data_IF_266127424052
#
_entry.id   IF_266127424052
#
_cell.length_a   1.000
_cell.length_b   1.000
_cell.length_c   1.000
_cell.angle_alpha   90.00
_cell.angle_beta   90.00
_cell.angle_gamma   90.00
#
_symmetry.space_group_name_H-M   'P 1'
#
loop_
_entity.id
_entity.type
_entity.pdbx_description
1 polymer ?
#
# COMPACT_ATOMS: atom_id res chain seq x y z
N UNK A 1 12.93 -21.54 -5.57
CA UNK A 1 12.64 -22.19 -4.81
C UNK A 1 11.05 -21.97 -4.42
N UNK A 2 10.55 -22.57 -5.04
CA UNK A 2 8.69 -23.23 -5.17
C UNK A 2 8.68 -24.19 -3.44
N UNK A 3 7.60 -23.97 -3.26
CA UNK A 3 7.01 -24.27 -1.55
C UNK A 3 8.42 -24.25 -0.32
N UNK A 4 9.02 -22.91 -0.60
CA UNK A 4 9.98 -22.95 0.24
C UNK A 4 9.91 -21.70 0.72
N UNK A 5 9.45 -21.78 2.59
CA UNK A 5 9.46 -20.54 3.47
C UNK A 5 10.76 -19.98 4.04
N UNK A 6 10.96 -18.59 4.15
CA UNK A 6 11.91 -18.24 4.69
C UNK A 6 11.35 -18.26 6.35
N UNK A 7 12.71 -18.81 6.98
CA UNK A 7 12.54 -18.88 8.44
C UNK A 7 13.31 -17.96 9.71
N UNK A 8 14.39 -17.58 8.92
CA UNK A 8 15.59 -16.58 9.44
C UNK A 8 16.34 -15.89 8.90
N UNK A 9 17.35 -14.46 8.93
CA UNK A 9 18.35 -14.28 8.68
C UNK A 9 19.49 -14.75 9.25
N UNK A 10 20.42 -15.21 8.52
CA UNK A 10 21.90 -15.48 9.05
C UNK A 10 22.79 -13.62 9.07
N UNK A 11 22.98 -14.37 10.04
CA UNK A 11 24.04 -13.21 10.69
C UNK A 11 25.42 -13.27 10.90
N UNK A 12 26.51 -12.25 10.45
CA UNK A 12 27.55 -12.45 11.19
C UNK A 12 27.94 -10.88 11.79
N UNK A 13 27.82 -10.55 13.00
CA UNK A 13 27.53 -9.51 13.74
C UNK A 13 26.36 -8.95 13.23
N UNK A 14 26.58 -7.47 12.61
CA UNK A 14 25.07 -6.78 12.25
C UNK A 14 24.96 -6.91 10.36
N UNK A 15 25.97 -7.98 10.08
CA UNK A 15 25.72 -7.79 8.34
C UNK A 15 25.00 -9.34 8.38
N UNK A 16 23.95 -9.40 7.59
CA UNK A 16 22.80 -10.52 6.86
C UNK A 16 23.82 -10.85 5.88
N UNK A 17 24.20 -12.50 6.09
CA UNK A 17 24.86 -12.79 4.99
C UNK A 17 24.08 -14.07 4.09
N UNK A 18 22.90 -14.25 4.80
CA UNK A 18 22.00 -15.22 4.24
C UNK A 18 20.48 -15.29 5.08
N UNK A 19 19.99 -16.86 4.41
CA UNK A 19 18.51 -16.53 4.73
C UNK A 19 18.46 -18.10 5.32
N UNK A 20 17.63 -18.64 6.22
CA UNK A 20 17.47 -19.70 7.09
C UNK A 20 16.03 -20.11 6.10
N UNK A 21 15.80 -21.22 5.47
CA UNK A 21 14.35 -21.74 4.24
C UNK A 21 14.02 -23.07 5.01
N UNK A 22 13.23 -23.19 4.78
CA UNK A 22 12.14 -24.11 5.43
C UNK A 22 11.70 -25.04 3.49
N UNK A 23 12.54 -25.81 3.41
CA UNK A 23 11.47 -26.51 1.82
C UNK A 23 11.00 -27.92 2.28
N UNK A 24 9.56 -27.63 1.87
CA UNK A 24 8.71 -28.99 1.64
C UNK A 24 9.78 -30.52 0.99
N UNK A 25 10.40 -30.10 0.82
CA UNK A 25 10.97 -31.57 -0.43
C UNK A 25 12.71 -31.63 0.12
N UNK A 26 13.28 -30.66 0.38
CA UNK A 26 14.72 -30.66 1.08
C UNK A 26 15.03 -30.50 2.97
N UNK A 27 14.14 -29.97 3.45
CA UNK A 27 13.93 -29.35 4.69
C UNK A 27 14.32 -28.44 4.98
N UNK A 28 14.84 -27.90 6.39
CA UNK A 28 15.67 -27.51 6.49
C UNK A 28 17.40 -26.81 6.07
N UNK A 29 16.98 -25.04 5.00
CA UNK A 29 18.18 -25.24 4.53
C UNK A 29 18.68 -24.19 4.81
N UNK A 30 20.59 -23.77 4.96
CA UNK A 30 21.07 -22.10 4.94
C UNK A 30 21.89 -21.64 3.57
N UNK A 31 20.75 -20.64 3.13
CA UNK A 31 21.09 -19.81 1.75
C UNK A 31 22.15 -18.85 1.96
N UNK A 32 23.17 -18.57 1.60
CA UNK A 32 24.27 -17.88 1.27
C UNK A 32 24.14 -16.76 0.46
N UNK A 33 24.27 -15.51 0.80
CA UNK A 33 24.37 -14.44 -0.77
C UNK A 33 24.98 -13.11 -0.03
N UNK A 34 25.63 -12.64 -0.84
CA UNK A 34 26.13 -11.03 -0.75
C UNK A 34 25.85 -10.40 -0.19
N UNK A 35 24.16 -10.35 -0.70
CA UNK A 35 23.14 -9.43 -0.71
C UNK A 35 21.72 -10.02 -0.38
N UNK A 36 20.69 -9.77 0.60
CA UNK A 36 19.41 -10.54 0.61
C UNK A 36 18.21 -9.60 1.00
N UNK A 37 17.40 -9.50 -0.16
CA UNK A 37 16.29 -8.76 -1.07
C UNK A 37 15.07 -9.61 0.30
N UNK A 38 14.73 -8.08 1.03
CA UNK A 38 13.24 -8.79 1.57
C UNK A 38 12.04 -8.05 0.64
N UNK A 39 11.57 -9.14 -0.69
CA UNK A 39 10.28 -8.67 -1.58
C UNK A 39 8.92 -9.56 -0.64
N UNK A 40 8.81 -10.10 0.68
CA UNK A 40 7.88 -10.80 1.16
C UNK A 40 6.68 -10.09 1.16
N UNK A 41 6.66 -8.78 0.91
CA UNK A 41 5.43 -8.08 0.93
C UNK A 41 5.21 -7.66 2.09
N UNK A 42 3.40 -7.64 2.44
CA UNK A 42 2.88 -7.35 3.65
C UNK A 42 3.33 -8.20 5.07
N UNK A 43 3.92 -9.30 4.24
CA UNK A 43 4.70 -9.77 5.90
C UNK A 43 5.30 -9.22 6.34
N UNK A 44 6.70 -8.42 5.64
CA UNK A 44 7.82 -7.61 6.08
C UNK A 44 8.83 -8.45 6.78
N UNK A 45 9.07 -9.68 6.12
CA UNK A 45 9.76 -10.45 7.08
C UNK A 45 10.67 -10.33 7.31
N UNK A 46 11.93 -9.66 6.89
CA UNK A 46 13.25 -9.05 7.61
C UNK A 46 12.57 -8.20 8.67
N UNK A 47 12.06 -6.92 8.31
CA UNK A 47 11.39 -5.65 9.00
C UNK A 47 11.16 -5.86 10.14
N UNK A 48 10.06 -7.11 10.09
CA UNK A 48 9.55 -7.29 11.82
C UNK A 48 10.39 -8.62 12.76
N UNK A 49 11.27 -8.94 12.12
CA UNK A 49 12.45 -9.40 12.46
C UNK A 49 13.59 -8.20 13.18
N UNK A 50 13.73 -7.40 12.77
CA UNK A 50 14.59 -5.57 12.62
C UNK A 50 13.74 -5.49 13.63
N UNK A 51 12.52 -5.01 13.80
CA UNK A 51 11.59 -4.40 14.61
C UNK A 51 11.54 -2.95 13.47
N UNK A 52 11.81 -3.00 12.32
CA UNK A 52 11.65 -1.34 11.70
C UNK A 52 10.59 -1.41 11.44
N UNK A 53 9.20 -1.62 11.58
CA UNK A 53 7.72 -1.63 11.26
C UNK A 53 7.56 -0.09 12.28
N UNK A 54 6.74 0.97 11.26
CA UNK A 54 6.30 1.83 11.89
C UNK A 54 4.55 1.99 11.60
N UNK A 55 3.62 1.56 12.15
CA UNK A 55 2.27 1.71 11.58
C UNK A 55 2.12 3.22 11.78
N UNK A 56 1.28 3.45 10.59
CA UNK A 56 0.57 4.61 10.72
C UNK A 56 -0.44 4.99 11.42
N UNK A 57 -0.27 6.82 12.75
CA UNK A 57 -0.59 6.64 13.68
C UNK A 57 -2.31 6.85 13.65
N UNK A 58 -2.88 7.32 12.51
CA UNK A 58 -4.01 7.69 11.79
C UNK A 58 -4.74 6.85 10.90
N UNK A 59 -4.05 6.22 9.93
CA UNK A 59 -4.89 5.12 9.36
C UNK A 59 -4.99 3.89 9.50
N UNK A 60 -5.43 4.07 10.51
CA UNK A 60 -5.88 2.47 11.29
C UNK A 60 -7.57 1.81 10.48
N UNK A 61 -7.06 1.71 9.11
CA UNK A 61 -8.33 1.29 8.63
C UNK A 61 -7.99 0.03 8.64
N UNK A 62 -9.40 -0.87 7.60
CA UNK A 62 -9.76 -2.32 7.84
C UNK A 62 -10.56 -2.34 6.79
N UNK A 63 -10.59 -3.26 6.24
CA UNK A 63 -10.95 -3.85 4.41
C UNK A 63 -11.85 -4.94 5.18
N UNK A 64 -13.42 -5.14 4.33
CA UNK A 64 -14.12 -5.85 4.61
C UNK A 64 -14.49 -6.29 3.21
N UNK A 65 -14.91 -7.31 2.08
CA UNK A 65 -14.88 -7.78 1.18
C UNK A 65 -15.40 -8.93 1.05
N UNK A 66 -16.17 -9.35 -0.12
CA UNK A 66 -16.89 -10.02 -0.76
C UNK A 66 -16.99 -10.35 -1.97
N UNK A 67 -17.54 -10.89 -3.37
CA UNK A 67 -17.77 -11.10 -4.32
C UNK A 67 -19.02 -11.07 -4.94
N UNK A 68 -19.48 -10.79 -6.11
CA UNK A 68 -20.38 -10.49 -6.48
C UNK A 68 -20.72 -11.06 -8.07
N UNK A 69 -21.69 -12.25 -8.26
CA UNK A 69 -22.36 -12.14 -9.87
C UNK A 69 -22.75 -11.62 -9.92
N UNK A 70 -23.50 -11.25 -11.61
CA UNK A 70 -24.56 -10.69 -12.18
C UNK A 70 -24.50 -9.41 -11.64
N UNK A 71 -23.82 -8.30 -10.92
CA UNK A 71 -23.50 -7.16 -10.40
C UNK A 71 -23.76 -6.03 -11.83
N UNK A 72 -24.36 -5.25 -11.20
CA UNK A 72 -24.72 -4.28 -12.46
C UNK A 72 -23.22 -3.59 -12.82
N UNK A 73 -22.77 -3.19 -14.19
CA UNK A 73 -21.59 -2.62 -14.73
C UNK A 73 -22.11 -1.17 -15.87
N UNK A 74 -21.96 -0.14 -14.96
CA UNK A 74 -21.79 0.95 -16.02
C UNK A 74 -21.65 0.85 -17.45
N UNK A 75 -22.55 1.54 -18.50
CA UNK A 75 -21.98 1.18 -19.87
C UNK A 75 -21.04 1.90 -20.62
N UNK A 76 -20.64 1.07 -21.75
CA UNK A 76 -19.34 1.71 -22.60
C UNK A 76 -17.75 1.78 -21.91
N UNK A 77 -17.07 3.06 -21.72
CA UNK A 77 -15.82 3.21 -21.59
C UNK A 77 -15.45 2.82 -20.15
N UNK A 78 -17.08 3.13 -18.80
CA UNK A 78 -17.04 2.55 -17.89
C UNK A 78 -17.31 0.94 -16.89
N UNK A 79 -17.69 0.23 -18.03
CA UNK A 79 -18.31 -1.08 -18.15
C UNK A 79 -17.12 -2.15 -17.07
N UNK A 80 -15.27 -1.46 -17.09
CA UNK A 80 -14.38 -2.50 -16.59
C UNK A 80 -14.05 -1.27 -15.78
N UNK A 81 -14.31 -0.49 -15.75
CA UNK A 81 -13.62 0.94 -14.73
C UNK A 81 -13.68 0.36 -13.15
N UNK A 82 -12.30 0.71 -12.07
CA UNK A 82 -12.84 0.40 -10.70
C UNK A 82 -13.59 1.85 -10.72
N UNK A 83 -14.49 1.63 -9.51
CA UNK A 83 -15.24 2.76 -8.89
C UNK A 83 -14.68 2.77 -7.40
N UNK A 84 -14.66 3.89 -6.53
CA UNK A 84 -14.05 4.44 -5.50
C UNK A 84 -15.51 5.29 -5.14
N UNK A 85 -16.65 4.66 -4.30
CA UNK A 85 -17.96 4.85 -3.69
C UNK A 85 -17.69 5.58 -2.25
N UNK A 86 -17.37 6.67 -2.35
CA UNK A 86 -17.51 7.38 -0.97
C UNK A 86 -18.31 7.34 0.08
N UNK A 87 -18.20 6.69 1.30
CA UNK A 87 -19.53 7.21 2.42
C UNK A 87 -18.48 8.22 3.45
N UNK A 88 -19.57 9.33 3.27
CA UNK A 88 -18.93 10.76 3.71
C UNK A 88 -18.64 9.85 5.57
N UNK A 89 -17.48 10.75 6.01
CA UNK A 89 -16.83 10.76 7.33
C UNK A 89 -16.57 9.10 8.10
N UNK A 90 -16.84 8.26 7.09
CA UNK A 90 -16.85 7.13 7.25
C UNK A 90 -15.71 6.31 6.82
N UNK A 91 -15.72 6.27 5.28
CA UNK A 91 -14.83 5.41 4.26
C UNK A 91 -15.14 5.42 2.60
N UNK A 92 -14.60 4.77 2.63
CA UNK A 92 -14.95 3.89 0.40
C UNK A 92 -15.29 2.41 0.85
N UNK A 93 -15.91 2.46 -0.21
CA UNK A 93 -16.16 0.98 -1.14
C UNK A 93 -15.58 1.34 -2.42
N UNK A 94 -14.78 -0.24 -2.39
CA UNK A 94 -14.02 -0.40 -4.22
C UNK A 94 -15.34 -1.33 -4.55
N UNK A 95 -15.41 -1.37 -5.98
CA UNK A 95 -16.11 -1.74 -6.64
C UNK A 95 -15.42 -2.32 -8.26
N UNK A 96 -15.00 -3.37 -8.17
CA UNK A 96 -14.08 -3.54 -9.37
C UNK A 96 -14.51 -4.83 -10.04
N UNK A 97 -15.17 -4.62 -11.35
CA UNK A 97 -15.39 -5.19 -12.43
C UNK A 97 -14.23 -6.20 -12.47
N UNK A 98 -14.64 -7.45 -12.48
CA UNK A 98 -13.27 -8.74 -12.99
C UNK A 98 -14.19 -9.46 -14.11
N UNK A 99 -13.26 -10.50 -14.77
CA UNK A 99 -13.53 -11.52 -15.71
C UNK A 99 -14.68 -12.30 -15.43
N UNK A 100 -15.49 -13.01 -15.91
CA UNK A 100 -16.42 -13.92 -15.90
C UNK A 100 -17.42 -13.54 -14.97
N UNK A 101 -17.98 -12.06 -15.15
CA UNK A 101 -18.86 -11.40 -14.65
C UNK A 101 -19.23 -11.50 -13.08
N UNK A 102 -18.24 -11.41 -12.63
CA UNK A 102 -17.97 -11.14 -11.47
C UNK A 102 -17.29 -9.83 -10.97
N UNK A 103 -17.54 -9.20 -9.77
CA UNK A 103 -17.36 -8.37 -9.33
C UNK A 103 -16.70 -7.87 -7.43
N UNK A 104 -15.68 -7.64 -7.55
CA UNK A 104 -14.95 -7.46 -6.13
C UNK A 104 -16.05 -6.22 -5.25
N UNK A 105 -16.27 -6.50 -4.22
CA UNK A 105 -16.86 -5.38 -3.78
C UNK A 105 -16.48 -5.66 -2.47
N UNK A 106 -15.84 -4.43 -1.68
CA UNK A 106 -15.37 -3.85 -0.48
C UNK A 106 -15.08 -2.50 0.31
N UNK A 107 -15.54 -2.75 1.64
CA UNK A 107 -15.49 -1.50 2.20
C UNK A 107 -13.96 -1.45 2.94
N UNK A 108 -13.70 -0.50 3.15
CA UNK A 108 -12.47 0.21 3.97
C UNK A 108 -13.06 1.52 4.59
N UNK A 109 -12.60 1.38 6.11
CA UNK A 109 -13.00 2.07 6.99
C UNK A 109 -12.35 2.07 8.37
N UNK A 110 -12.79 2.96 9.72
CA UNK A 110 -12.45 2.84 11.07
C UNK A 110 -12.30 1.41 11.44
N UNK A 111 -12.22 0.62 12.33
CA UNK A 111 -12.29 -0.85 12.49
C UNK A 111 -13.59 -0.55 14.09
N UNK A 112 -13.74 0.49 14.80
CA UNK A 112 -14.52 0.90 15.43
C UNK A 112 -15.69 1.24 15.27
N UNK A 113 -15.61 1.91 14.01
CA UNK A 113 -16.63 2.33 13.02
C UNK A 113 -17.95 0.73 12.40
N UNK A 114 -17.04 -0.23 11.91
CA UNK A 114 -17.29 -1.05 11.22
C UNK A 114 -18.51 -2.01 12.44
N UNK A 115 -17.48 -2.39 13.65
CA UNK A 115 -17.73 -3.14 14.66
C UNK A 115 -18.50 -2.47 15.58
N UNK A 116 -18.67 -1.34 15.55
CA UNK A 116 -19.47 -0.94 16.68
C UNK A 116 -21.08 -1.21 17.37
N UNK A 117 -21.51 -2.22 16.59
CA UNK A 117 -22.94 -2.57 16.88
C UNK A 117 -22.82 -4.13 17.60
N UNK A 118 -23.90 -4.44 17.70
CA UNK A 118 -23.81 -6.20 18.93
C UNK A 118 -23.49 -6.86 17.88
N UNK A 119 -23.42 -7.51 16.21
CA UNK A 119 -23.09 -8.31 15.87
C UNK A 119 -21.76 -8.30 15.19
N UNK A 120 -21.13 -9.04 15.32
CA UNK A 120 -19.86 -9.49 14.34
C UNK A 120 -19.67 -10.32 13.43
N UNK A 121 -20.83 -10.47 13.02
CA UNK A 121 -21.45 -11.25 11.82
C UNK A 121 -20.90 -10.09 10.56
N UNK A 122 -19.33 -10.77 9.48
CA UNK A 122 -19.61 -9.79 8.41
C UNK A 122 -20.02 -9.84 7.44
N UNK A 123 -21.16 -10.55 7.26
CA UNK A 123 -22.19 -10.38 6.29
C UNK A 123 -23.05 -9.78 6.65
N UNK A 124 -23.43 -9.68 7.99
CA UNK A 124 -24.75 -8.19 8.38
C UNK A 124 -23.94 -6.97 8.41
N UNK A 125 -22.79 -6.85 8.79
CA UNK A 125 -21.98 -5.55 9.12
C UNK A 125 -21.41 -5.39 7.28
N UNK A 126 -21.54 -5.90 6.45
CA UNK A 126 -21.06 -5.76 4.94
C UNK A 126 -22.41 -5.23 4.37
N UNK A 127 -23.59 -5.74 4.77
CA UNK A 127 -25.10 -5.37 3.88
C UNK A 127 -25.09 -4.19 4.76
N UNK A 128 -25.10 -4.31 6.37
CA UNK A 128 -25.70 -2.88 6.66
C UNK A 128 -25.09 -1.75 5.64
N UNK A 129 -24.07 -2.01 5.43
CA UNK A 129 -22.76 -0.50 4.63
C UNK A 129 -23.21 -0.53 3.51
N UNK A 130 -23.85 -1.77 2.12
CA UNK A 130 -24.77 -1.36 1.17
C UNK A 130 -25.98 -0.44 1.71
N UNK A 131 -26.40 -0.97 2.62
CA UNK A 131 -27.40 -0.10 2.57
C UNK A 131 -27.55 1.48 2.88
N UNK A 132 -26.11 1.90 3.29
CA UNK A 132 -25.96 3.25 3.64
C UNK A 132 -25.30 3.91 2.49
N UNK A 133 -25.04 3.24 1.36
CA UNK A 133 -24.65 4.01 -0.09
C UNK A 133 -25.53 3.76 -1.02
N UNK A 134 -26.07 4.38 -1.71
CA UNK A 134 -27.02 4.33 -2.89
C UNK A 134 -26.70 3.52 -4.13
N UNK A 135 -25.64 4.30 -4.53
CA UNK A 135 -25.09 3.10 -5.57
C UNK A 135 -24.42 2.35 -5.61
N UNK A 136 -23.93 1.73 -4.83
CA UNK A 136 -23.50 0.09 -4.18
C UNK A 136 -24.71 -0.86 -3.98
N UNK A 137 -25.74 -0.10 -3.28
CA UNK A 137 -27.21 -0.79 -3.49
C UNK A 137 -28.01 -1.23 -4.66
N UNK A 138 -27.66 0.03 -5.48
CA UNK A 138 -28.56 -0.17 -6.91
C UNK A 138 -27.47 -1.11 -7.64
N UNK A 139 -26.32 -1.49 -7.60
CA UNK A 139 -25.48 -2.33 -8.40
C UNK A 139 -25.45 -3.71 -8.12
N UNK A 140 -25.79 -4.14 -6.57
CA UNK A 140 -26.03 -4.91 -6.32
C UNK A 140 -27.09 -5.37 -6.59
N UNK A 141 -28.33 -4.70 -6.36
CA UNK A 141 -29.60 -5.05 -6.18
C UNK A 141 -30.27 -6.69 -6.82
N UNK A 142 -29.87 -7.41 -8.11
CA UNK A 142 -29.48 -8.14 -8.78
C UNK A 142 -28.13 -8.94 -8.74
N UNK A 143 -27.59 -8.77 -8.03
CA UNK A 143 -26.60 -9.50 -7.81
C UNK A 143 -26.22 -10.59 -6.81
N UNK A 144 -25.84 -11.82 -7.04
CA UNK A 144 -25.74 -13.14 -6.13
C UNK A 144 -23.94 -12.57 -5.34
N UNK A 145 -23.90 -12.84 -4.33
CA UNK A 145 -22.78 -12.99 -3.80
C UNK A 145 -22.60 -14.17 -3.24
N UNK A 146 -20.98 -14.19 -3.80
CA UNK A 146 -20.40 -15.47 -3.61
C UNK A 146 -19.15 -15.00 -2.94
N UNK A 147 -18.48 -16.45 -2.59
CA UNK A 147 -17.89 -16.93 -2.03
C UNK A 147 -17.36 -16.14 -0.26
N UNK A 148 -16.37 -16.34 0.07
CA UNK A 148 -16.55 -16.24 2.10
C UNK A 148 -16.16 -14.17 2.02
N UNK A 149 -17.19 -13.88 2.86
CA UNK A 149 -16.60 -12.44 3.94
C UNK A 149 -15.12 -12.28 3.59
N UNK A 150 -14.13 -11.87 3.38
CA UNK A 150 -12.71 -11.36 3.73
C UNK A 150 -12.39 -10.06 4.55
N UNK A 151 -11.46 -10.17 5.33
CA UNK A 151 -11.30 -9.58 6.54
C UNK A 151 -9.89 -8.84 6.50
N UNK A 152 -9.15 -7.79 6.25
CA UNK A 152 -8.07 -7.38 6.85
C UNK A 152 -7.53 -6.11 7.12
N UNK A 153 -6.35 -5.62 8.35
CA UNK A 153 -6.78 -4.57 8.94
C UNK A 153 -5.24 -4.14 9.14
N UNK A 154 -5.37 -2.48 9.59
CA UNK A 154 -4.70 -2.10 10.34
C UNK A 154 -3.28 -1.81 9.42
N UNK A 155 -3.15 -1.54 7.68
CA UNK A 155 -2.40 -2.28 6.74
C UNK A 155 -1.45 -0.70 6.13
N UNK A 156 -1.47 0.23 6.86
CA UNK A 156 -0.88 1.16 6.51
C UNK A 156 0.41 1.41 7.82
N UNK A 157 1.40 1.19 7.03
CA UNK A 157 2.71 1.43 7.70
C UNK A 157 3.87 1.91 6.83
N UNK A 158 5.59 1.84 7.69
CA UNK A 158 6.24 1.94 6.77
C UNK A 158 7.23 1.07 7.70
N UNK A 159 8.90 1.10 7.07
CA UNK A 159 10.23 0.99 7.68
C UNK A 159 10.83 1.80 7.95
N UNK A 160 11.37 1.69 9.59
CA UNK A 160 12.88 2.66 9.63
C UNK A 160 13.74 2.83 8.82
N UNK A 161 14.35 1.82 8.27
CA UNK A 161 15.40 1.63 7.25
C UNK A 161 14.52 1.09 6.06
N UNK A 162 15.45 1.39 4.76
CA UNK A 162 15.21 0.56 3.64
C UNK A 162 16.43 -0.74 3.50
N UNK A 163 17.63 -0.41 3.92
CA UNK A 163 18.75 -1.05 4.15
C UNK A 163 19.42 -1.43 5.52
N UNK A 164 19.71 -2.87 5.59
CA UNK A 164 21.28 -2.33 6.31
C UNK A 164 22.20 -3.31 5.85
N UNK A 165 23.10 -3.87 6.36
CA UNK A 165 24.54 -4.11 6.40
C UNK A 165 24.13 -5.64 5.21
N UNK A 166 24.24 -6.27 4.23
CA UNK A 166 24.01 -6.84 3.58
C UNK A 166 22.18 -7.27 3.20
N UNK A 167 21.00 -6.47 3.18
CA UNK A 167 19.87 -6.43 3.40
C UNK A 167 19.15 -5.13 3.02
N UNK A 168 18.51 -5.49 1.97
CA UNK A 168 17.45 -4.49 1.61
C UNK A 168 15.76 -4.85 1.45
N UNK A 169 14.95 -3.55 1.49
CA UNK A 169 13.63 -4.23 1.63
C UNK A 169 13.35 -3.92 -0.23
N UNK A 170 11.90 -4.79 -0.45
CA UNK A 170 11.85 -4.04 -1.68
C UNK A 170 10.04 -4.08 -2.00
N UNK A 171 9.48 -3.36 -2.68
CA UNK A 171 7.87 -3.20 -2.78
C UNK A 171 7.23 -2.73 -1.27
N UNK A 172 6.56 -3.91 -0.82
CA UNK A 172 5.41 -3.64 0.50
C UNK A 172 6.25 -4.29 1.55
N UNK A 173 6.60 -4.53 1.45
CA UNK A 173 8.47 -5.23 2.71
C UNK A 173 9.08 -3.97 3.02
N UNK A 174 9.01 -2.58 2.15
CA UNK A 174 9.38 -1.43 2.41
C UNK A 174 8.58 -0.72 3.18
N UNK A 175 7.19 -0.64 2.68
CA UNK A 175 6.48 0.67 3.25
C UNK A 175 4.96 0.27 2.56
N UNK A 176 3.76 0.17 3.14
CA UNK A 176 2.59 -0.06 2.42
C UNK A 176 1.30 0.62 2.67
N UNK A 177 0.58 1.83 2.34
CA UNK A 177 0.03 3.06 1.85
C UNK A 177 -1.65 1.95 2.37
N UNK A 178 -2.43 2.99 2.61
CA UNK A 178 -3.95 2.86 2.17
C UNK A 178 -4.41 2.74 0.77
N UNK A 179 -4.80 1.61 0.63
CA UNK A 179 -5.30 1.52 -0.86
C UNK A 179 -6.10 2.17 -1.93
N UNK A 180 -6.99 3.40 -1.31
CA UNK A 180 -7.72 4.61 -1.95
C UNK A 180 -7.45 4.85 -3.31
N UNK A 181 -5.95 4.74 -3.53
CA UNK A 181 -5.84 5.03 -5.04
C UNK A 181 -5.00 3.75 -5.79
N UNK A 182 -5.01 2.81 -5.28
CA UNK A 182 -4.29 1.79 -6.03
C UNK A 182 -3.05 1.29 -6.20
N UNK A 183 -2.51 2.57 -5.47
CA UNK A 183 -0.80 2.94 -6.11
C UNK A 183 0.34 1.70 -5.44
N UNK A 184 -0.40 0.83 -4.82
CA UNK A 184 0.74 -0.54 -4.11
C UNK A 184 1.53 -1.51 -4.96
N UNK A 185 0.72 -1.69 -6.44
CA UNK A 185 1.21 -2.79 -7.59
C UNK A 185 2.57 -1.56 -8.00
N UNK A 186 1.45 -0.39 -8.44
CA UNK A 186 2.87 0.57 -9.01
C UNK A 186 4.54 0.42 -8.25
N UNK A 187 4.25 0.93 -7.11
CA UNK A 187 5.16 1.05 -6.14
C UNK A 187 6.48 0.30 -5.75
N UNK A 188 5.67 -0.82 -5.40
CA UNK A 188 6.15 -2.37 -5.30
C UNK A 188 7.32 -2.90 -6.93
N UNK A 189 6.08 -2.62 -7.96
CA UNK A 189 7.39 -2.30 -9.47
C UNK A 189 8.43 -1.91 -9.07
N UNK A 190 7.95 -0.47 -9.19
CA UNK A 190 8.95 0.64 -9.18
C UNK A 190 10.10 0.26 -8.35
N UNK A 191 9.80 -0.10 -6.89
CA UNK A 191 11.18 -0.05 -6.23
C UNK A 191 12.09 -1.31 -6.37
N UNK A 192 11.46 -2.25 -7.49
CA UNK A 192 11.80 -3.46 -7.57
C UNK A 192 12.80 -3.15 -8.51
N UNK A 193 12.94 -2.62 -9.76
CA UNK A 193 13.43 -1.67 -10.94
C UNK A 193 14.57 -0.69 -10.00
N UNK A 194 14.19 -0.14 -9.43
CA UNK A 194 15.05 0.92 -8.79
C UNK A 194 16.04 0.12 -8.20
N UNK A 195 16.06 -0.80 -7.33
CA UNK A 195 16.38 -1.86 -6.48
C UNK A 195 17.61 -2.13 -7.46
N UNK A 196 17.47 -2.86 -8.41
CA UNK A 196 18.10 -3.43 -9.45
C UNK A 196 19.31 -2.68 -10.07
N UNK A 197 18.78 -2.13 -10.38
CA UNK A 197 20.32 -0.72 -10.37
C UNK A 197 21.05 -0.15 -9.92
N UNK A 198 20.28 -0.23 -8.46
CA UNK A 198 21.70 -0.14 -7.34
C UNK A 198 22.10 -1.11 -6.63
N UNK A 199 21.77 -1.85 -7.10
CA UNK A 199 22.66 -3.56 -7.17
C UNK A 199 23.54 -3.76 -7.71
N UNK A 200 22.85 -3.20 -9.14
CA UNK A 200 24.19 -3.63 -10.02
C UNK A 200 25.07 -2.81 -9.80
N UNK A 201 24.95 -1.44 -9.63
CA UNK A 201 25.65 -0.71 -9.34
C UNK A 201 26.74 -1.04 -8.16
N UNK A 202 26.66 -1.08 -6.81
CA UNK A 202 26.49 -2.07 -5.72
C UNK A 202 28.13 -2.89 -6.01
N UNK A 203 26.89 -3.71 -6.70
CA UNK A 203 27.90 -4.79 -7.26
C UNK A 203 29.40 -5.02 -8.15
N UNK A 204 29.17 -4.11 -8.67
CA UNK A 204 30.23 -3.32 -9.81
C UNK A 204 31.56 -2.48 -9.24
N UNK A 205 31.03 -1.67 -7.85
CA UNK A 205 31.84 -0.90 -7.00
C UNK A 205 32.52 -1.82 -5.78
N UNK A 206 31.88 -3.08 -6.16
CA UNK A 206 32.27 -4.17 -4.56
C UNK A 206 31.74 -3.56 -3.06
N UNK A 207 30.71 -2.48 -3.18
CA UNK A 207 30.25 -2.18 -1.98
C UNK A 207 29.12 -2.33 -2.23
N UNK A 208 28.85 -3.79 -0.97
CA UNK A 208 27.12 -3.79 -0.58
C UNK A 208 26.64 -3.38 0.58
N UNK A 209 27.41 -2.03 1.12
CA UNK A 209 26.93 -1.51 2.72
C UNK A 209 25.42 -1.20 2.44
N UNK A 210 25.43 -0.84 3.27
CA UNK A 210 23.58 -0.15 3.62
C UNK A 210 23.67 1.62 2.67
N UNK A 211 25.03 1.86 2.91
CA UNK A 211 24.86 3.45 2.19
C UNK A 211 24.79 3.43 0.62
N UNK A 212 25.39 2.13 0.10
CA UNK A 212 25.14 1.74 -1.46
C UNK A 212 23.44 1.90 -1.84
N UNK A 213 22.64 1.79 -0.62
CA UNK A 213 21.01 2.00 -0.91
C UNK A 213 20.45 3.26 -0.55
N UNK A 214 21.22 4.50 -0.04
CA UNK A 214 20.80 5.38 0.34
C UNK A 214 20.11 6.47 -1.23
N UNK A 215 20.76 6.62 -2.40
CA UNK A 215 19.47 7.07 -3.26
C UNK A 215 18.35 6.25 -3.43
N UNK A 216 18.49 4.86 -3.94
CA UNK A 216 16.78 4.31 -3.30
C UNK A 216 16.16 4.54 -2.38
N UNK A 217 16.49 4.50 -1.29
CA UNK A 217 16.18 5.13 0.26
C UNK A 217 15.20 6.66 0.17
N UNK A 218 15.94 7.29 -0.44
CA UNK A 218 15.26 8.91 -0.77
C UNK A 218 14.70 8.88 -1.57
N UNK A 219 14.46 7.94 -2.62
CA UNK A 219 13.33 8.26 -3.68
C UNK A 219 12.40 7.65 -3.46
N UNK A 220 12.55 6.10 -2.96
CA UNK A 220 10.90 5.52 -2.18
C UNK A 220 10.41 6.02 -0.76
N UNK A 221 10.87 6.47 -0.52
CA UNK A 221 10.76 7.27 1.16
C UNK A 221 9.71 9.07 0.26
N UNK A 222 10.15 9.50 -0.57
CA UNK A 222 9.59 10.65 -1.62
C UNK A 222 8.64 9.77 -1.99
N UNK A 223 8.52 8.88 -2.75
CA UNK A 223 7.18 8.70 -3.34
C UNK A 223 5.75 8.29 -2.14
N UNK A 224 6.64 7.00 -1.05
CA UNK A 224 5.69 7.29 -0.38
C UNK A 224 5.02 8.25 0.50
N UNK A 225 5.62 8.81 0.71
CA UNK A 225 5.09 10.32 1.62
C UNK A 225 4.44 11.40 0.39
N UNK A 226 4.77 11.32 -0.40
CA UNK A 226 3.81 12.40 -1.81
C UNK A 226 2.74 11.20 -1.47
N UNK A 227 2.32 10.02 -2.19
CA UNK A 227 1.46 9.50 -1.72
C UNK A 227 0.53 9.95 -0.49
N UNK A 228 0.96 9.83 0.90
CA UNK A 228 0.22 9.27 1.88
C UNK A 228 -0.29 11.02 2.05
N UNK A 229 0.70 12.23 1.75
CA UNK A 229 -0.14 13.19 2.09
C UNK A 229 -1.94 13.41 1.13
N UNK A 230 -1.35 12.60 -0.09
CA UNK A 230 -3.18 12.53 -0.58
C UNK A 230 -3.98 11.61 -0.25
N UNK A 231 -3.25 10.79 0.79
CA UNK A 231 -4.52 9.72 1.24
C UNK A 231 -4.48 10.58 2.65
N UNK A 232 -3.96 11.36 2.87
CA UNK A 232 -4.45 11.91 4.32
C UNK A 232 -5.62 13.32 3.68
N UNK A 233 -5.65 13.88 2.93
CA UNK A 233 -6.26 14.98 2.08
C UNK A 233 -7.37 14.01 2.07
N UNK A 234 -7.60 12.71 1.08
CA UNK A 234 -9.02 12.36 1.20
C UNK A 234 -9.55 11.58 2.05
N UNK A 235 -8.98 11.48 3.39
CA UNK A 235 -9.60 11.47 4.61
C UNK A 235 -9.83 12.09 5.52
N UNK A 236 -9.63 13.70 4.89
CA UNK A 236 -10.01 15.02 5.59
C UNK A 236 -11.41 15.30 5.12
N UNK A 237 -12.31 15.67 6.16
CA UNK A 237 -13.96 15.59 6.37
C UNK A 237 -13.79 17.28 5.36
N UNK A 238 -13.06 17.99 5.44
CA UNK A 238 -13.32 19.47 4.74
C UNK A 238 -12.59 19.35 3.92
N UNK A 239 -11.80 18.87 2.91
CA UNK A 239 -11.47 18.55 2.13
C UNK A 239 -11.97 18.10 0.65
N UNK A 240 -11.87 18.66 -0.63
CA UNK A 240 -12.45 18.31 -1.69
C UNK A 240 -11.61 18.12 -2.71
N UNK A 241 -11.23 17.25 -3.76
CA UNK A 241 -10.38 17.00 -4.90
C UNK A 241 -11.47 18.25 -5.89
N UNK A 242 -12.23 18.17 -5.96
CA UNK A 242 -13.33 19.22 -6.94
C UNK A 242 -13.32 20.61 -6.19
N UNK A 243 -12.51 21.15 -5.42
CA UNK A 243 -12.52 22.21 -5.08
C UNK A 243 -10.69 22.70 -5.02
N UNK A 244 -10.15 21.15 -4.69
CA UNK A 244 -8.82 21.61 -5.26
C UNK A 244 -8.67 21.49 -7.29
N UNK A 245 -9.09 21.10 -7.88
CA UNK A 245 -8.91 21.49 -8.93
C UNK A 245 -9.60 22.68 -9.51
N UNK A 246 -10.73 23.70 -9.12
CA UNK A 246 -10.91 24.49 -9.73
C UNK A 246 -10.10 25.90 -9.24
N UNK A 247 -9.07 25.75 -8.15
CA UNK A 247 -7.94 26.65 -8.35
C UNK A 247 -7.09 26.75 -9.20
N UNK A 248 -7.04 25.54 -10.14
CA UNK A 248 -6.13 25.91 -11.33
C UNK A 248 -6.37 24.06 -12.02
N UNK A 249 -5.67 24.54 -13.35
CA UNK A 249 -5.68 23.32 -14.27
C UNK A 249 -4.10 22.84 -14.01
N UNK A 250 -3.48 23.30 -13.85
CA UNK A 250 -1.70 22.47 -13.38
C UNK A 250 -2.21 22.12 -11.99
N UNK A 251 -2.72 22.49 -10.84
CA UNK A 251 -2.86 21.69 -9.80
C UNK A 251 -3.37 20.48 -10.09
N UNK A 252 -4.43 20.54 -11.12
CA UNK A 252 -5.12 19.34 -11.32
C UNK A 252 -3.83 18.19 -12.08
N UNK A 253 -3.52 18.81 -13.30
CA UNK A 253 -2.33 18.32 -13.51
C UNK A 253 -1.55 17.60 -12.87
N UNK A 254 -0.72 18.18 -12.11
CA UNK A 254 0.07 17.74 -10.93
C UNK A 254 -0.68 16.68 -10.03
N UNK A 255 -1.88 16.67 -9.47
CA UNK A 255 -2.30 15.85 -8.65
C UNK A 255 -2.47 14.34 -9.69
N UNK A 256 -3.08 14.38 -11.29
CA UNK A 256 -2.62 13.61 -11.64
C UNK A 256 -1.30 12.40 -11.84
N UNK A 257 -0.89 13.40 -12.39
CA UNK A 257 0.96 13.11 -12.42
C UNK A 257 1.35 12.07 -10.81
N UNK A 258 0.91 12.91 -9.45
CA UNK A 258 1.17 11.78 -8.22
C UNK A 258 0.35 10.86 -8.78
N UNK A 259 -0.92 10.77 -8.72
CA UNK A 259 -1.77 9.41 -8.77
C UNK A 259 -1.36 8.29 -10.00
N UNK A 260 -0.62 8.42 -10.97
CA UNK A 260 -0.06 8.09 -11.87
C UNK A 260 0.89 6.97 -11.89
N UNK A 261 1.57 7.65 -10.55
CA UNK A 261 3.18 7.77 -10.12
C UNK A 261 4.01 8.48 -10.44
N UNK A 262 4.10 9.75 -11.14
CA UNK A 262 5.01 10.70 -11.62
C UNK A 262 5.52 11.43 -10.57
N UNK A 263 6.05 10.59 -9.50
CA UNK A 263 6.38 11.07 -8.13
C UNK A 263 7.52 11.85 -7.95
N UNK A 264 8.66 11.67 -9.12
CA UNK A 264 10.12 12.27 -8.78
C UNK A 264 10.48 13.50 -8.76
N UNK A 265 9.93 14.33 -9.28
CA UNK A 265 10.14 15.64 -9.34
C UNK A 265 9.63 16.18 -8.48
N UNK A 266 10.41 17.86 -7.98
CA UNK A 266 10.15 18.52 -6.58
C UNK A 266 9.04 19.51 -7.04
N UNK A 267 8.45 18.80 -8.49
CA UNK A 267 7.01 20.22 -8.72
C UNK A 267 5.92 20.17 -8.14
N UNK A 268 5.91 19.22 -7.22
CA UNK A 268 4.34 19.20 -6.15
C UNK A 268 4.25 19.89 -5.42
N UNK A 269 5.63 21.27 -4.76
CA UNK A 269 5.46 21.87 -3.79
C UNK A 269 3.86 23.01 -3.67
N UNK A 270 3.78 23.19 -5.16
CA UNK A 270 2.55 23.69 -5.42
C UNK A 270 0.93 22.96 -5.00
N UNK A 271 1.16 21.61 -5.21
CA UNK A 271 -0.17 21.08 -5.57
C UNK A 271 -0.30 21.27 -3.58
N UNK A 272 1.05 20.67 -2.82
CA UNK A 272 0.95 20.50 -1.64
C UNK A 272 0.65 22.05 -0.43
N UNK A 273 0.85 22.92 -1.41
CA UNK A 273 0.92 24.36 -0.59
C UNK A 273 -0.45 24.62 -0.88
N UNK A 274 -1.41 24.18 -1.74
CA UNK A 274 -2.51 24.75 -2.59
C UNK A 274 -3.59 23.45 -1.29
N UNK A 275 -2.91 22.30 -0.99
CA UNK A 275 -3.93 20.98 -0.57
C UNK A 275 -3.35 21.64 1.21
N UNK A 276 -2.44 22.28 2.04
CA UNK A 276 -2.20 22.43 2.80
C UNK A 276 -3.42 23.42 3.40
N UNK A 277 -3.82 24.54 2.43
CA UNK A 277 -4.93 25.34 2.58
C UNK A 277 -6.44 24.71 2.83
N UNK A 278 -6.60 23.67 2.44
CA UNK A 278 -7.99 22.82 2.46
C UNK A 278 -7.76 21.97 3.73
N UNK A 279 -6.76 20.99 3.76
CA UNK A 279 -6.87 20.00 4.54
C UNK A 279 -5.64 20.05 5.39
N UNK A 280 -5.82 18.95 6.68
CA UNK A 280 -4.51 18.97 7.97
C UNK A 280 -3.85 17.60 7.07
N UNK A 281 -2.20 17.95 6.50
CA UNK A 281 -1.41 17.00 5.65
C UNK A 281 -0.39 16.63 6.82
N UNK A 282 0.01 15.43 6.93
CA UNK A 282 0.58 14.51 7.70
C UNK A 282 2.00 15.53 7.82
N UNK A 283 2.77 15.92 8.58
CA UNK A 283 4.50 15.43 9.14
C UNK A 283 4.87 14.66 8.50
N UNK A 284 5.71 14.86 7.58
CA UNK A 284 6.68 13.57 7.35
C UNK A 284 7.53 12.79 8.52
N UNK A 285 7.06 11.37 8.14
CA UNK A 285 7.59 10.81 9.41
C UNK A 285 9.09 10.69 8.98
N UNK A 286 10.28 11.30 9.71
CA UNK A 286 11.37 10.82 9.87
C UNK A 286 12.03 9.04 10.23
N UNK A 287 12.80 8.83 9.18
CA UNK A 287 13.05 7.29 9.14
C UNK A 287 14.43 7.54 8.58
N UNK A 288 15.26 6.53 8.78
CA UNK A 288 16.57 6.27 8.70
C UNK A 288 16.72 5.98 7.17
N UNK A 289 17.35 6.38 5.88
CA UNK A 289 17.35 5.93 5.01
C UNK A 289 18.29 4.12 4.87
N UNK A 290 19.31 4.01 5.83
CA UNK A 290 20.06 3.21 5.81
C UNK A 290 20.29 3.00 7.48
N UNK A 291 20.60 1.83 8.11
CA UNK A 291 20.95 1.82 8.81
C UNK A 291 22.18 1.79 9.27
N UNK A 292 22.97 3.06 9.68
CA UNK A 292 23.99 2.81 10.14
C UNK A 292 24.59 2.42 11.63
N UNK A 293 25.17 1.04 11.99
CA UNK A 293 25.57 0.62 12.60
C UNK A 293 26.54 1.71 13.89
#
# INVERSE_FOLDING_TARGET
MEETKAKGLIKNGDRVEGIKVESKEMGLLELHAPIVIDASGRDCFAAHKENWMVRDPELKKIALWTYYKGAKRDPGLDEGATTVAYLPNKGWFWYIPLSGDMVSVGIVAERDYLFNGSTKDHAEIFQREVQNNQWIKEHLAEAEQTGEYRITGEYSYRNRYCASEGLVLAGDALGFLDPVFSSGVFLALKSGVMLADEIDLALKAGDLSAKSFERYGKMMQSSIETMRKIVYAFYDKDFSFGDLAKRGEHLRAALTDCLIGNVEDNEFRELFDAMSDLAELPEPIEHGLTSSS
#
